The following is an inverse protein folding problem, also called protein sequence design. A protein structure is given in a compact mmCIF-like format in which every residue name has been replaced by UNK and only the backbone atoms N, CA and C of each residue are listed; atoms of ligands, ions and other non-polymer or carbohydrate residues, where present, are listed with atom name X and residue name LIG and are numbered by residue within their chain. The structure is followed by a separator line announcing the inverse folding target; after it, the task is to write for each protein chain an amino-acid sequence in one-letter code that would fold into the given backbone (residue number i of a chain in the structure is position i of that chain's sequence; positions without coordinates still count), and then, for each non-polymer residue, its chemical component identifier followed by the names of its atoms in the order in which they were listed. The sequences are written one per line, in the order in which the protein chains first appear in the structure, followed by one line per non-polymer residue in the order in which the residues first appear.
data_IF_980869418365
#
_entry.id   IF_980869418365
#
_cell.length_a   1.000
_cell.length_b   1.000
_cell.length_c   1.000
_cell.angle_alpha   90.00
_cell.angle_beta   90.00
_cell.angle_gamma   90.00
#
_symmetry.space_group_name_H-M   'P 1'
#
loop_
_entity.id
_entity.type
_entity.pdbx_description
1 polymer ?
#
# COMPACT_ATOMS: atom_id res chain seq x y z
N UNK A 1 24.90 7.55 0.63
CA UNK A 1 23.55 7.67 0.27
C UNK A 1 22.58 6.40 -0.67
N UNK A 2 21.59 6.35 -0.30
CA UNK A 2 20.72 5.34 -1.14
C UNK A 2 20.04 6.20 -1.90
N UNK A 3 19.61 5.01 -2.78
CA UNK A 3 18.57 4.80 -3.73
C UNK A 3 17.41 4.30 -3.20
N UNK A 4 15.94 4.82 -2.76
CA UNK A 4 15.19 4.03 -2.57
C UNK A 4 14.15 4.58 -2.87
N UNK A 5 13.55 4.13 -4.08
CA UNK A 5 12.32 5.53 -4.83
C UNK A 5 11.83 4.12 -5.61
N UNK A 6 9.90 3.90 -5.11
CA UNK A 6 8.85 2.84 -5.89
C UNK A 6 7.54 3.81 -5.70
N UNK A 7 7.40 2.90 -7.22
CA UNK A 7 5.90 3.45 -7.18
C UNK A 7 5.08 2.54 -7.29
N UNK A 8 3.92 2.72 -7.04
CA UNK A 8 3.07 1.33 -7.37
C UNK A 8 1.48 2.11 -7.67
N UNK A 9 0.73 1.20 -8.50
CA UNK A 9 -0.53 1.43 -8.70
C UNK A 9 -1.33 0.25 -8.26
N UNK A 10 -2.47 0.28 -7.45
CA UNK A 10 -3.52 -0.69 -6.96
C UNK A 10 -4.47 -0.02 -6.20
N UNK A 11 -5.49 -1.30 -5.97
CA UNK A 11 -6.89 -0.93 -5.38
C UNK A 11 -6.68 -0.96 -3.95
N UNK A 12 -7.31 -0.05 -3.03
CA UNK A 12 -7.53 -0.77 -1.77
C UNK A 12 -7.85 -1.77 -1.16
N UNK A 13 -7.70 -2.56 -0.52
CA UNK A 13 -8.30 -3.54 -0.29
C UNK A 13 -8.99 -3.66 1.51
N UNK A 14 -9.13 -2.66 1.68
CA UNK A 14 -10.32 -2.33 2.95
C UNK A 14 -9.99 -0.73 3.31
N UNK A 15 -10.92 -0.53 3.76
CA UNK A 15 -10.94 1.80 4.04
C UNK A 15 -9.67 1.40 5.13
N UNK A 16 -8.98 2.45 5.22
CA UNK A 16 -7.58 2.93 5.60
C UNK A 16 -8.10 2.73 7.18
N UNK A 17 -7.08 2.86 7.74
CA UNK A 17 -7.22 3.46 9.47
C UNK A 17 -6.15 3.86 9.87
N UNK A 18 -6.79 5.28 10.83
CA UNK A 18 -5.86 6.38 11.32
C UNK A 18 -5.46 6.33 12.73
N UNK A 19 -4.48 6.51 13.08
CA UNK A 19 -4.01 6.69 14.15
C UNK A 19 -3.75 8.04 14.38
N UNK A 20 -4.46 8.78 15.70
CA UNK A 20 -3.99 10.07 15.51
C UNK A 20 -3.28 10.51 16.81
N UNK A 21 -2.01 11.07 16.31
CA UNK A 21 -0.63 11.39 17.35
C UNK A 21 -0.75 12.97 17.82
N UNK A 22 -2.00 13.27 18.07
CA UNK A 22 -2.27 14.69 18.88
C UNK A 22 -2.84 16.01 17.61
N UNK A 23 -2.81 16.75 17.58
CA UNK A 23 -3.45 17.60 16.89
C UNK A 23 -2.59 17.48 15.35
N UNK A 24 -3.11 17.86 14.34
CA UNK A 24 -2.99 17.94 13.38
C UNK A 24 -1.49 17.16 12.89
N UNK A 25 -1.70 15.96 13.65
CA UNK A 25 -0.88 14.61 13.35
C UNK A 25 -1.51 13.36 13.96
N UNK A 26 -0.62 12.82 12.25
CA UNK A 26 -1.55 10.77 12.42
C UNK A 26 -0.58 9.92 11.50
N UNK A 27 -0.85 8.96 11.92
CA UNK A 27 -0.39 7.96 11.08
C UNK A 27 -1.27 7.05 9.98
N UNK A 28 -1.57 7.08 8.97
CA UNK A 28 -2.76 6.57 8.13
C UNK A 28 -2.12 5.11 7.97
N UNK A 29 -2.89 4.59 8.02
CA UNK A 29 -2.49 2.84 7.24
C UNK A 29 -3.24 2.05 6.33
N UNK A 30 -2.87 1.74 5.44
CA UNK A 30 -3.80 1.08 3.95
C UNK A 30 -2.98 -0.02 3.83
N UNK A 31 -3.59 -0.82 2.53
CA UNK A 31 -3.10 -1.79 2.05
C UNK A 31 -3.37 -1.74 0.84
N UNK A 32 -3.00 -2.37 -0.39
CA UNK A 32 -3.33 -2.11 -1.91
C UNK A 32 -2.91 -3.19 -2.53
N UNK A 33 -4.13 -3.69 -3.08
CA UNK A 33 -3.43 -4.89 -4.31
C UNK A 33 -3.28 -4.07 -5.75
N UNK A 34 -1.68 -4.37 -5.81
CA UNK A 34 -1.40 -4.85 -7.13
C UNK A 34 -1.51 -5.39 -8.35
N UNK A 35 -2.23 -5.83 -9.23
CA UNK A 35 -2.57 -6.00 -10.38
C UNK A 35 -0.99 -6.61 -11.36
N UNK A 36 -0.28 -7.39 -10.42
CA UNK A 36 0.57 -8.52 -11.67
C UNK A 36 -0.07 -9.18 -11.93
N UNK A 37 0.67 -9.71 -12.88
CA UNK A 37 0.26 -10.92 -13.74
C UNK A 37 1.67 -11.42 -14.04
N UNK A 38 1.55 -13.23 -13.98
CA UNK A 38 2.95 -14.08 -14.17
C UNK A 38 2.88 -15.39 -15.67
N UNK A 39 4.15 -15.05 -16.09
CA UNK A 39 3.60 -16.14 -17.33
C UNK A 39 3.71 -17.29 -16.69
N UNK A 40 2.92 -18.31 -17.19
CA UNK A 40 2.88 -19.71 -16.92
C UNK A 40 2.77 -20.52 -18.01
N UNK A 41 3.52 -21.41 -18.51
CA UNK A 41 3.99 -22.19 -19.45
C UNK A 41 2.98 -23.66 -19.35
N UNK A 42 2.01 -23.34 -20.33
CA UNK A 42 1.17 -24.62 -19.98
C UNK A 42 1.19 -25.22 -21.64
N UNK A 43 1.51 -26.77 -21.48
CA UNK A 43 1.57 -27.21 -23.03
C UNK A 43 2.57 -26.10 -23.76
N UNK A 44 2.45 -25.80 -24.53
CA UNK A 44 3.39 -24.78 -25.74
C UNK A 44 2.75 -23.47 -25.71
N UNK A 45 1.85 -23.35 -24.77
CA UNK A 45 1.43 -21.77 -24.77
C UNK A 45 1.65 -21.14 -23.33
N UNK A 46 2.26 -19.75 -23.53
CA UNK A 46 2.43 -19.04 -22.19
C UNK A 46 0.81 -18.49 -21.95
N UNK A 47 0.48 -18.40 -20.80
CA UNK A 47 -0.77 -17.88 -20.80
C UNK A 47 -0.39 -17.11 -19.54
N UNK A 48 -0.81 -15.87 -18.32
CA UNK A 48 -0.46 -15.04 -18.21
C UNK A 48 -1.36 -15.56 -16.78
N UNK A 49 -0.90 -15.35 -15.72
CA UNK A 49 -2.49 -15.47 -14.33
C UNK A 49 -2.03 -14.44 -13.48
N UNK A 50 -3.11 -14.47 -12.66
CA UNK A 50 -2.72 -13.08 -11.75
C UNK A 50 -1.64 -13.87 -10.67
N UNK A 51 -1.29 -12.72 -10.13
CA UNK A 51 -0.47 -12.57 -8.75
C UNK A 51 -0.26 -10.96 -8.26
N UNK A 52 -1.35 -11.29 -7.72
CA UNK A 52 -1.24 -9.44 -7.15
C UNK A 52 -0.37 -9.58 -6.13
N UNK A 53 0.10 -8.71 -5.82
CA UNK A 53 0.99 -7.96 -4.91
C UNK A 53 0.08 -7.48 -3.63
N UNK A 54 0.13 -7.61 -2.53
CA UNK A 54 -0.38 -6.98 -1.40
C UNK A 54 0.53 -6.25 -0.78
N UNK A 55 0.69 -4.44 -0.95
CA UNK A 55 1.51 -3.95 -0.41
C UNK A 55 1.28 -3.06 1.01
N UNK A 56 1.76 -2.84 2.21
CA UNK A 56 1.32 -2.50 2.87
C UNK A 56 1.79 -0.46 2.96
N UNK A 57 0.56 0.08 3.36
CA UNK A 57 1.41 1.93 2.83
C UNK A 57 0.95 2.16 4.21
N UNK A 58 1.90 3.28 4.20
CA UNK A 58 1.78 3.74 5.44
C UNK A 58 1.88 5.70 5.30
N UNK A 59 1.01 6.70 5.80
CA UNK A 59 1.63 7.72 5.45
C UNK A 59 1.47 8.78 6.64
N UNK A 60 2.08 9.33 6.84
CA UNK A 60 2.61 10.47 7.89
C UNK A 60 2.29 12.00 8.22
N UNK A 61 1.83 12.33 9.20
CA UNK A 61 1.87 13.78 9.17
C UNK A 61 0.64 14.20 9.54
N UNK A 62 0.33 15.68 8.62
CA UNK A 62 -1.19 16.25 8.46
C UNK A 62 -1.49 15.96 7.28
N UNK A 63 -0.91 15.44 6.51
CA UNK A 63 -1.62 14.66 5.31
C UNK A 63 -2.52 13.47 5.57
N UNK A 64 -2.11 12.73 6.62
CA UNK A 64 -2.64 11.49 7.51
C UNK A 64 -4.45 11.85 7.45
N UNK A 65 -4.53 12.60 7.80
CA UNK A 65 -5.80 13.57 8.48
C UNK A 65 -6.70 13.44 7.26
N UNK A 66 -5.86 14.86 6.60
CA UNK A 66 -6.68 14.88 4.90
C UNK A 66 -7.34 13.94 4.12
N UNK A 67 -6.35 12.90 4.19
CA UNK A 67 -6.57 11.56 2.67
C UNK A 67 -7.34 10.86 3.57
N UNK A 68 -8.13 10.68 5.29
CA UNK A 68 -8.69 9.50 5.59
C UNK A 68 -9.90 9.28 4.89
N UNK A 69 -10.69 9.85 4.64
CA UNK A 69 -12.10 10.42 3.76
C UNK A 69 -12.09 9.72 2.97
N UNK A 70 -10.38 9.79 2.16
CA UNK A 70 -10.68 9.22 0.26
C UNK A 70 -10.51 7.62 0.03
N UNK A 71 -9.37 7.06 1.26
CA UNK A 71 -8.41 5.82 1.38
C UNK A 71 -9.81 5.15 1.75
N UNK A 72 -10.78 4.76 0.50
CA UNK A 72 -11.52 3.88 0.93
C UNK A 72 -11.70 2.27 0.23
N UNK A 73 -12.03 1.25 0.69
CA UNK A 73 -11.97 0.14 -0.08
C UNK A 73 -12.53 -0.15 -1.25
N UNK A 74 -11.76 -0.28 -2.59
CA UNK A 74 -11.99 -0.22 -4.18
C UNK A 74 -11.27 0.74 -4.73
N UNK A 75 -11.03 1.95 -3.90
CA UNK A 75 -10.43 3.06 -4.54
C UNK A 75 -9.03 2.87 -5.21
N UNK A 76 -8.93 3.13 -6.42
CA UNK A 76 -7.10 2.96 -6.97
C UNK A 76 -6.64 4.43 -7.29
N UNK A 77 -5.58 4.11 -6.63
CA UNK A 77 -4.25 4.92 -6.03
C UNK A 77 -3.12 4.52 -7.05
N UNK A 78 -2.50 5.35 -7.12
CA UNK A 78 -0.77 5.46 -7.32
C UNK A 78 0.07 6.00 -6.39
N UNK A 79 0.73 5.31 -6.10
CA UNK A 79 1.71 5.73 -4.90
C UNK A 79 3.06 5.79 -4.88
N UNK A 80 3.81 6.77 -4.39
CA UNK A 80 5.39 6.61 -4.65
C UNK A 80 5.60 6.89 -3.10
N UNK A 81 7.28 6.17 -2.76
CA UNK A 81 7.66 6.75 -1.66
C UNK A 81 8.76 5.62 -1.62
N UNK A 82 9.47 5.18 -0.68
CA UNK A 82 10.60 4.75 -0.05
C UNK A 82 9.92 3.55 0.41
N UNK A 83 10.67 2.23 0.51
CA UNK A 83 10.55 0.92 1.12
C UNK A 83 11.34 1.07 2.71
N UNK A 84 10.35 0.38 3.65
CA UNK A 84 11.28 0.30 4.83
C UNK A 84 11.28 -0.96 5.20
N UNK A 85 11.84 -1.14 6.13
CA UNK A 85 11.75 -3.05 6.65
C UNK A 85 11.00 -2.32 8.54
N UNK A 86 9.84 -3.27 8.35
CA UNK A 86 8.86 -3.13 9.54
C UNK A 86 8.87 -4.71 10.11
N UNK A 87 10.15 -4.55 11.02
CA UNK A 87 9.64 -5.73 12.09
C UNK A 87 9.01 -5.65 13.14
N UNK A 88 8.69 -6.79 13.34
CA UNK A 88 7.20 -7.08 14.81
C UNK A 88 7.55 -8.58 15.32
N UNK A 89 7.20 -8.41 16.34
CA UNK A 89 7.06 -9.73 17.03
C UNK A 89 5.53 -10.28 17.53
N UNK A 90 5.20 -11.70 16.46
CA UNK A 90 3.87 -12.32 16.90
C UNK A 90 3.34 -12.42 18.40
N UNK A 91 2.15 -13.07 18.08
CA UNK A 91 1.90 -13.60 19.69
C UNK A 91 2.92 -14.85 20.26
N UNK A 92 3.43 -15.69 18.90
CA UNK A 92 4.36 -16.81 19.42
C UNK A 92 5.77 -16.49 20.22
N UNK A 93 6.45 -15.08 19.69
CA UNK A 93 7.19 -14.38 20.05
C UNK A 93 7.97 -14.85 18.83
N UNK A 94 8.05 -15.04 17.87
CA UNK A 94 8.60 -14.99 16.61
C UNK A 94 8.88 -13.89 16.03
N UNK A 95 9.80 -13.43 15.55
CA UNK A 95 10.44 -12.12 14.86
C UNK A 95 9.64 -12.12 13.31
N UNK A 96 8.68 -11.38 13.11
CA UNK A 96 8.36 -11.23 11.62
C UNK A 96 8.75 -10.19 10.99
N UNK A 97 9.52 -9.96 9.49
CA UNK A 97 10.43 -9.43 8.82
C UNK A 97 9.14 -8.76 7.86
N UNK A 98 8.66 -7.71 7.54
CA UNK A 98 7.82 -7.18 6.55
C UNK A 98 8.20 -5.72 5.99
N UNK A 99 7.82 -5.43 4.87
CA UNK A 99 8.29 -3.88 3.86
C UNK A 99 7.06 -3.47 3.94
N UNK A 100 6.96 -2.15 4.19
CA UNK A 100 6.13 -1.39 3.70
C UNK A 100 6.55 -0.38 3.25
N UNK A 101 5.69 0.27 2.18
CA UNK A 101 5.74 1.99 1.72
C UNK A 101 5.47 2.92 2.55
N UNK A 102 6.42 3.71 2.95
CA UNK A 102 6.27 4.86 3.25
C UNK A 102 6.15 5.68 2.16
N UNK A 103 4.72 6.54 2.13
CA UNK A 103 4.20 7.15 0.92
C UNK A 103 4.36 8.64 0.94
N UNK A 104 5.28 8.72 -0.09
CA UNK A 104 5.28 10.63 -0.06
C UNK A 104 4.45 11.17 -0.87
N UNK A 105 4.04 10.43 -2.08
CA UNK A 105 2.40 11.11 -3.07
C UNK A 105 1.51 10.11 -2.77
N UNK A 106 0.28 10.23 -3.39
CA UNK A 106 -1.07 9.52 -3.66
C UNK A 106 -1.57 10.12 -5.04
N UNK A 107 -1.66 9.42 -5.69
CA UNK A 107 -2.58 10.11 -7.03
C UNK A 107 -3.67 9.06 -6.84
N UNK A 108 -4.88 10.28 -6.68
CA UNK A 108 -6.18 9.15 -7.20
C UNK A 108 -6.59 8.53 -8.62
N UNK A 109 -6.77 7.18 -8.72
CA UNK A 109 -6.85 7.21 -10.28
C UNK A 109 -7.99 6.67 -10.26
N UNK A 110 -8.80 6.08 -9.70
CA UNK A 110 -10.53 6.26 -9.77
C UNK A 110 -11.53 7.48 -9.30
N UNK A 111 -12.65 7.55 -9.64
CA UNK A 111 -13.45 8.70 -8.88
C UNK A 111 -14.34 8.12 -8.11
N UNK A 112 -14.10 9.19 -7.05
CA UNK A 112 -15.35 8.20 -6.35
C UNK A 112 -16.70 8.68 -6.67
N UNK A 113 -17.45 8.14 -7.22
CA UNK A 113 -18.33 9.11 -7.49
C UNK A 113 -19.39 9.19 -7.03
N UNK A 114 -19.34 9.33 -7.41
CA UNK A 114 -20.68 9.50 -7.10
C UNK A 114 -21.71 8.80 -7.26
#
# INVERSE_FOLDING_TARGET
MALNTCSFAGNLTADCKLHELGEDNGVLNFRIAVNNKKPVKKARKTVYEDDPLFLSCVIFGKRALSLEEYLTKGVKVAVTGELRANDWEDSDGNTRHDVQLVVDNVEFMSRSDR
#
